data_IF_373238834761
#
_entry.id   IF_373238834761
#
_cell.length_a   1.000
_cell.length_b   1.000
_cell.length_c   1.000
_cell.angle_alpha   90.00
_cell.angle_beta   90.00
_cell.angle_gamma   90.00
#
_symmetry.space_group_name_H-M   'P 1'
#
loop_
_entity.id
_entity.type
_entity.pdbx_description
1 polymer ?
#
# COMPACT_ATOMS: atom_id res chain seq x y z
N UNK A 1 0.79 -2.04 -14.31
CA UNK A 1 0.08 -2.87 -13.80
C UNK A 1 0.53 -4.08 -13.17
N UNK A 2 0.49 -4.11 -11.98
CA UNK A 2 1.36 -5.48 -11.48
C UNK A 2 -0.03 -6.81 -11.42
N UNK A 3 0.97 -7.82 -11.56
CA UNK A 3 0.44 -8.98 -11.85
C UNK A 3 0.48 -9.71 -10.80
N UNK A 4 -1.12 -10.78 -10.29
CA UNK A 4 -0.25 -12.18 -9.15
C UNK A 4 0.56 -12.73 -9.82
N UNK A 5 1.71 -13.12 -9.35
CA UNK A 5 2.80 -14.28 -9.70
C UNK A 5 2.39 -15.93 -8.81
N UNK A 6 0.86 -16.10 -8.13
CA UNK A 6 0.12 -16.81 -7.78
C UNK A 6 -1.00 -16.98 -7.78
N UNK A 7 -2.23 -17.64 -7.38
CA UNK A 7 -3.26 -17.93 -7.09
C UNK A 7 -3.35 -18.10 -5.59
N UNK A 8 -4.68 -17.64 -5.19
CA UNK A 8 -4.61 -17.67 -3.93
C UNK A 8 -5.67 -16.82 -3.26
N UNK A 9 -6.49 -16.48 -2.12
CA UNK A 9 -7.22 -16.20 -1.80
C UNK A 9 -6.07 -14.71 -1.50
N UNK A 10 -7.02 -13.37 -2.31
CA UNK A 10 -5.74 -11.96 -1.64
C UNK A 10 -6.77 -11.27 -0.21
N UNK A 11 -5.67 -10.65 0.08
CA UNK A 11 -6.32 -9.97 1.87
C UNK A 11 -5.33 -8.42 0.95
N UNK A 12 -5.75 -7.26 0.70
CA UNK A 12 -4.92 -6.07 0.33
C UNK A 12 -4.97 -5.32 2.09
N UNK A 13 -3.44 -4.62 1.71
CA UNK A 13 -2.81 -3.85 2.63
C UNK A 13 -2.82 -2.34 2.45
N UNK A 14 -2.57 -2.29 1.40
CA UNK A 14 -2.18 -0.91 0.70
C UNK A 14 -3.90 -0.17 0.69
N UNK A 15 -4.34 0.94 0.77
CA UNK A 15 -5.60 1.81 0.46
C UNK A 15 -5.00 2.02 -1.25
N UNK A 16 -6.19 2.37 -1.93
CA UNK A 16 -6.24 2.89 -3.20
C UNK A 16 -5.71 4.32 -2.58
N UNK A 17 -5.16 5.15 -3.75
CA UNK A 17 -4.93 6.83 -3.68
C UNK A 17 -3.56 6.83 -2.79
N UNK A 18 -3.65 5.58 -2.66
CA UNK A 18 -2.43 6.16 -1.45
C UNK A 18 -0.39 5.76 -1.57
N UNK A 19 0.36 6.55 -1.33
CA UNK A 19 1.38 6.45 -1.44
C UNK A 19 2.12 5.29 -0.63
N UNK A 20 2.78 4.39 -1.71
CA UNK A 20 4.05 3.23 -0.77
C UNK A 20 5.10 3.27 -1.35
N UNK A 21 6.06 3.03 -0.09
CA UNK A 21 7.76 3.05 -0.33
C UNK A 21 7.52 1.53 -1.05
N UNK A 22 8.79 1.71 -1.58
CA UNK A 22 9.60 0.55 -2.10
C UNK A 22 9.96 -0.49 -1.02
N UNK A 23 9.84 -1.79 -1.25
CA UNK A 23 8.96 -3.25 -0.18
C UNK A 23 7.91 -2.62 0.87
N UNK A 24 7.01 -1.79 1.05
CA UNK A 24 5.86 -1.64 1.43
C UNK A 24 4.63 -2.54 0.98
N UNK A 25 4.17 -3.44 1.80
CA UNK A 25 3.10 -4.79 1.99
C UNK A 25 2.10 -3.97 1.12
N UNK A 26 1.57 -4.58 -0.03
CA UNK A 26 0.80 -4.58 -1.08
C UNK A 26 -0.36 -5.05 -0.34
N UNK A 27 -0.38 -6.69 -0.70
CA UNK A 27 -1.26 -7.84 -0.34
C UNK A 27 -0.82 -8.74 -0.11
N UNK A 28 -1.46 -10.12 0.55
CA UNK A 28 -0.58 -10.83 0.61
C UNK A 28 -2.00 -12.17 0.12
N UNK A 29 -1.14 -13.64 -0.27
CA UNK A 29 -1.51 -14.52 -0.73
C UNK A 29 -2.07 -15.93 -0.14
N UNK A 30 -3.28 -16.34 0.38
CA UNK A 30 -3.63 -17.03 1.17
C UNK A 30 -4.23 -18.66 0.64
N UNK A 31 -3.83 -19.89 0.76
CA UNK A 31 -4.40 -21.19 0.44
C UNK A 31 -5.23 -21.25 0.66
N UNK A 32 -6.15 -20.54 2.15
CA UNK A 32 -7.31 -20.58 2.53
C UNK A 32 -7.83 -19.18 2.52
N UNK A 33 -9.63 -18.91 2.49
CA UNK A 33 -10.35 -17.91 2.88
C UNK A 33 -9.59 -17.37 4.07
N UNK A 34 -9.72 -16.59 4.64
CA UNK A 34 -8.76 -15.90 6.05
C UNK A 34 -10.23 -15.86 6.62
N UNK A 35 -10.87 -16.72 7.27
CA UNK A 35 -11.71 -16.49 8.23
C UNK A 35 -11.56 -15.45 8.63
N UNK A 36 -12.72 -14.95 9.19
CA UNK A 36 -12.64 -13.53 9.79
C UNK A 36 -12.02 -13.33 10.82
N UNK A 37 -10.83 -13.16 10.50
CA UNK A 37 -9.90 -13.68 12.15
C UNK A 37 -10.20 -12.33 13.20
N UNK A 38 -10.54 -12.71 14.45
CA UNK A 38 -10.76 -12.00 15.21
C UNK A 38 -9.34 -11.85 16.36
N UNK A 39 -8.27 -11.80 14.85
CA UNK A 39 -7.11 -11.71 16.28
C UNK A 39 -7.23 -10.82 16.69
N UNK A 40 -7.34 -11.19 17.78
CA UNK A 40 -6.41 -10.25 19.20
C UNK A 40 -5.23 -9.57 19.12
N UNK A 41 -5.07 -7.88 19.19
CA UNK A 41 -3.81 -7.76 19.15
C UNK A 41 -3.04 -8.11 20.51
N UNK A 42 -2.26 -9.03 20.65
CA UNK A 42 -1.26 -8.94 21.85
C UNK A 42 -0.81 -7.70 22.43
N UNK A 43 -0.51 -8.21 23.84
CA UNK A 43 -0.32 -6.71 24.66
C UNK A 43 0.71 -5.84 24.54
N UNK A 44 1.63 -6.89 23.75
CA UNK A 44 2.79 -6.20 23.13
C UNK A 44 2.77 -5.23 22.15
N UNK A 45 2.18 -5.58 21.04
CA UNK A 45 1.55 -5.03 19.74
C UNK A 45 0.61 -4.00 20.03
N UNK A 46 -0.06 -3.57 21.08
CA UNK A 46 -1.24 -2.86 21.45
C UNK A 46 0.21 -1.99 22.57
N UNK A 47 1.01 -1.86 22.63
CA UNK A 47 1.88 -1.32 23.59
C UNK A 47 2.69 -0.47 22.26
N UNK A 48 3.06 -0.93 20.86
CA UNK A 48 3.53 -0.34 20.22
C UNK A 48 3.13 0.47 19.71
N UNK A 49 1.71 -0.25 18.85
CA UNK A 49 0.62 1.10 18.66
C UNK A 49 0.53 2.20 19.13
N UNK A 50 0.58 1.96 20.90
CA UNK A 50 -0.01 3.18 21.67
C UNK A 50 1.43 4.41 21.58
N UNK A 51 2.40 3.69 21.94
CA UNK A 51 3.79 4.13 21.70
C UNK A 51 3.95 5.28 20.09
N UNK A 52 3.66 4.68 19.59
CA UNK A 52 3.84 4.82 17.87
C UNK A 52 2.86 6.13 17.74
N UNK A 53 1.25 6.01 18.45
CA UNK A 53 0.25 6.74 18.92
C UNK A 53 1.19 8.53 19.50
N UNK A 54 1.49 8.12 20.70
CA UNK A 54 2.08 8.77 22.01
C UNK A 54 3.13 9.74 21.16
N UNK A 55 4.04 9.56 20.55
CA UNK A 55 5.45 10.00 19.52
C UNK A 55 4.66 10.80 18.48
N UNK A 56 3.97 10.37 17.98
CA UNK A 56 2.89 11.21 16.97
C UNK A 56 2.46 12.40 17.78
N UNK A 57 1.90 12.39 18.54
CA UNK A 57 1.30 13.36 19.74
C UNK A 57 2.07 14.40 20.29
N UNK A 58 3.10 14.00 20.65
CA UNK A 58 3.94 14.92 21.05
C UNK A 58 4.69 15.74 20.24
N UNK A 59 5.09 15.65 19.21
CA UNK A 59 5.39 15.90 17.81
C UNK A 59 4.80 16.49 16.64
N UNK A 60 3.28 16.67 16.74
CA UNK A 60 1.98 17.17 16.52
C UNK A 60 2.33 18.68 15.91
N UNK A 61 2.43 19.22 14.76
CA UNK A 61 2.77 20.38 13.98
C UNK A 61 1.48 20.66 13.43
N UNK A 62 0.95 21.48 13.93
CA UNK A 62 -1.16 21.78 13.24
C UNK A 62 -0.56 22.94 11.70
N UNK A 63 0.77 22.83 11.43
CA UNK A 63 1.17 23.89 10.22
C UNK A 63 1.25 22.58 9.13
N UNK A 64 2.02 21.55 10.01
CA UNK A 64 1.91 20.17 8.78
C UNK A 64 1.20 19.08 8.75
N UNK A 65 -0.34 19.97 8.55
CA UNK A 65 -1.66 18.76 8.69
C UNK A 65 -1.93 17.61 7.86
N UNK A 66 -0.67 17.51 6.57
CA UNK A 66 -0.50 16.42 6.01
C UNK A 66 0.29 15.23 6.61
N UNK A 67 1.13 15.63 7.48
CA UNK A 67 1.45 14.43 8.45
C UNK A 67 0.54 13.80 8.95
N UNK A 68 -0.51 13.66 9.54
CA UNK A 68 -1.75 13.39 9.75
C UNK A 68 -2.29 12.05 9.12
N UNK A 69 -2.44 12.28 7.75
CA UNK A 69 -2.35 11.52 6.65
C UNK A 69 -1.47 10.60 7.00
N UNK A 70 -0.20 10.39 6.65
CA UNK A 70 0.79 10.05 6.24
C UNK A 70 1.26 8.67 7.78
N UNK A 71 0.81 9.37 9.13
CA UNK A 71 0.83 8.54 10.33
C UNK A 71 -0.49 7.78 10.13
N UNK A 72 -1.60 8.01 10.23
CA UNK A 72 -2.76 7.02 9.38
C UNK A 72 -2.52 6.02 8.99
N UNK A 73 -1.88 6.11 7.71
CA UNK A 73 -1.87 5.20 7.07
C UNK A 73 -0.66 4.05 7.52
N UNK A 74 0.15 4.30 8.13
CA UNK A 74 1.34 4.05 8.51
C UNK A 74 0.87 3.03 10.00
N UNK A 75 -0.47 3.55 10.61
CA UNK A 75 -0.75 3.20 11.86
C UNK A 75 -1.51 1.72 11.32
N UNK A 76 -2.18 2.45 10.04
CA UNK A 76 -3.18 1.25 9.42
C UNK A 76 -2.88 0.20 9.09
N UNK A 77 -1.22 0.64 8.50
CA UNK A 77 -0.40 -0.89 7.94
C UNK A 77 -0.10 -1.52 9.23
N UNK A 78 0.35 -0.96 10.16
CA UNK A 78 0.74 -1.58 11.57
C UNK A 78 -0.28 -2.41 11.48
N UNK A 79 -1.16 -2.20 12.14
CA UNK A 79 -2.49 -2.54 12.88
C UNK A 79 -2.66 -4.08 12.12
N UNK A 80 -2.40 -3.48 10.31
CA UNK A 80 -3.48 -4.39 9.54
C UNK A 80 -2.09 -5.92 9.48
N UNK A 81 -0.60 -6.16 9.48
CA UNK A 81 0.43 -6.17 9.50
C UNK A 81 0.30 -7.31 11.38
N UNK A 82 0.18 -6.41 12.43
CA UNK A 82 -0.06 -7.22 13.55
C UNK A 82 -1.29 -8.55 13.33
N UNK A 83 -2.74 -7.93 12.86
CA UNK A 83 -3.84 -9.15 12.34
C UNK A 83 -3.21 -10.20 11.77
N UNK A 84 -2.01 -10.35 11.05
CA UNK A 84 -1.59 -11.32 10.46
C UNK A 84 -0.74 -12.10 11.33
N UNK A 85 -0.75 -13.22 11.69
CA UNK A 85 -0.41 -13.89 12.25
C UNK A 85 1.26 -14.02 12.43
N UNK A 86 1.78 -13.56 11.94
CA UNK A 86 3.47 -13.93 11.38
C UNK A 86 4.24 -12.82 11.04
N UNK A 87 3.85 -11.51 11.99
CA UNK A 87 4.67 -10.48 12.11
C UNK A 87 6.14 -10.45 13.21
N UNK A 88 6.89 -10.63 12.38
CA UNK A 88 8.69 -9.94 13.37
C UNK A 88 8.43 -8.46 13.01
N UNK A 89 8.18 -8.12 14.15
CA UNK A 89 9.08 -6.21 14.25
C UNK A 89 10.27 -6.38 14.60
N UNK A 90 10.61 -5.44 12.95
CA UNK A 90 12.14 -4.52 12.98
C UNK A 90 12.34 -3.44 13.13
N UNK A 91 12.45 -2.90 14.01
CA UNK A 91 12.44 -1.07 14.64
C UNK A 91 13.66 -0.82 13.82
N UNK A 92 13.87 0.21 12.80
CA UNK A 92 14.82 0.92 12.07
C UNK A 92 15.05 2.16 12.91
N UNK A 93 15.80 2.40 13.10
CA UNK A 93 16.41 4.03 13.74
C UNK A 93 16.81 4.82 12.54
N UNK A 94 16.64 6.02 12.23
CA UNK A 94 16.96 6.56 10.66
C UNK A 94 17.18 8.14 11.62
N UNK A 95 18.24 8.96 11.19
CA UNK A 95 18.42 9.90 11.74
C UNK A 95 17.95 10.71 10.37
N UNK A 96 17.38 12.05 10.64
CA UNK A 96 16.83 12.55 10.00
C UNK A 96 18.01 13.95 9.79
N UNK A 97 17.62 15.03 8.55
CA UNK A 97 18.52 16.06 8.38
C UNK A 97 18.92 16.92 9.34
N UNK A 98 18.21 16.78 10.17
CA UNK A 98 18.10 17.48 11.54
C UNK A 98 18.84 17.13 12.74
N UNK A 99 19.61 15.91 12.54
CA UNK A 99 20.36 15.14 13.15
C UNK A 99 19.67 14.33 14.41
N UNK A 100 18.19 14.88 14.51
CA UNK A 100 17.35 13.76 15.39
C UNK A 100 17.27 12.10 15.09
N UNK A 101 17.29 11.33 16.06
CA UNK A 101 17.26 10.17 15.96
C UNK A 101 15.75 9.97 15.60
N UNK A 102 14.71 9.11 14.69
CA UNK A 102 13.76 9.05 13.79
C UNK A 102 13.79 7.50 14.20
N UNK A 103 13.23 7.09 15.29
CA UNK A 103 12.76 5.40 15.37
C UNK A 103 11.86 4.97 14.88
N UNK A 104 11.69 4.63 13.55
CA UNK A 104 10.89 3.64 12.92
C UNK A 104 10.22 2.30 13.13
N UNK A 105 9.72 2.20 13.69
CA UNK A 105 9.85 0.89 14.20
C UNK A 105 8.63 0.39 13.06
N UNK A 106 9.13 -0.32 11.41
CA UNK A 106 8.70 -1.13 10.26
C UNK A 106 8.12 -2.84 10.63
N UNK A 107 7.20 -2.74 10.99
CA UNK A 107 6.73 -4.07 11.26
C UNK A 107 7.75 -5.16 9.68
N UNK A 108 8.36 -5.89 9.76
CA UNK A 108 9.16 -6.81 8.53
C UNK A 108 8.23 -8.09 9.04
N UNK A 109 6.97 -8.18 8.50
CA UNK A 109 7.03 -9.54 8.47
C UNK A 109 7.12 -10.19 7.08
N UNK A 110 8.35 -11.47 7.84
CA UNK A 110 8.79 -12.32 6.62
C UNK A 110 7.79 -13.31 5.99
N UNK A 111 6.35 -12.93 6.00
CA UNK A 111 5.46 -13.78 5.10
C UNK A 111 5.67 -14.20 4.17
N UNK A 112 5.87 -15.16 3.67
CA UNK A 112 6.28 -15.53 2.19
C UNK A 112 4.91 -14.98 1.26
N UNK A 113 4.11 -15.36 1.62
CA UNK A 113 2.37 -14.53 1.08
C UNK A 113 2.48 -13.14 1.11
N UNK A 114 3.48 -12.29 1.33
CA UNK A 114 2.95 -10.44 1.50
C UNK A 114 3.97 -10.67 0.03
N UNK A 115 2.64 -10.11 -0.82
CA UNK A 115 3.44 -8.76 -2.15
C UNK A 115 3.88 -7.51 -1.62
N UNK A 116 5.23 -7.23 -1.95
CA UNK A 116 5.36 -5.96 -1.42
C UNK A 116 5.79 -5.09 -3.03
N UNK A 117 5.54 -3.86 -2.95
CA UNK A 117 5.68 -2.99 -3.90
C UNK A 117 7.66 -3.14 -4.42
N UNK A 118 7.59 -3.28 -5.65
CA UNK A 118 9.22 -2.72 -6.02
C UNK A 118 9.70 -1.77 -5.82
N UNK A 119 8.91 -0.81 -6.66
CA UNK A 119 9.27 0.57 -6.02
C UNK A 119 8.53 1.61 -5.19
N UNK A 120 8.59 2.66 -5.07
CA UNK A 120 7.78 4.03 -4.05
C UNK A 120 7.05 3.75 -5.67
N UNK A 121 5.44 4.37 -5.00
CA UNK A 121 4.75 4.78 -6.17
C UNK A 121 3.23 4.77 -5.25
N UNK A 122 2.32 4.97 -6.12
CA UNK A 122 0.30 5.80 -5.53
C UNK A 122 0.27 3.83 -6.08
N UNK A 123 -0.56 3.88 -5.39
CA UNK A 123 -1.60 1.99 -5.34
C UNK A 123 -3.05 2.38 -5.86
N UNK A 124 -3.24 2.25 -7.23
CA UNK A 124 -4.46 2.43 -7.68
C UNK A 124 -4.93 0.80 -7.79
N UNK A 125 -6.24 0.60 -7.76
CA UNK A 125 -7.00 -0.65 -7.73
C UNK A 125 -8.02 -0.63 -9.16
N UNK A 126 -7.50 0.21 -10.07
CA UNK A 126 -8.43 0.45 -11.77
C UNK A 126 -6.94 0.22 -12.52
N UNK A 127 -7.68 -0.15 -13.85
CA UNK A 127 -7.66 -0.27 -14.88
C UNK A 127 -8.28 0.98 -15.90
N UNK A 128 -7.81 1.68 -16.89
CA UNK A 128 -8.18 1.85 -17.89
C UNK A 128 -7.65 1.89 -19.28
N UNK A 129 -6.93 1.17 -19.80
CA UNK A 129 -6.20 0.97 -20.78
C UNK A 129 -5.42 1.62 -21.83
N UNK A 130 -5.12 2.96 -20.63
CA UNK A 130 -4.15 3.88 -21.24
C UNK A 130 -3.09 3.41 -20.31
N UNK A 131 -2.39 2.72 -19.81
CA UNK A 131 -1.20 2.42 -18.96
C UNK A 131 0.01 2.72 -19.80
N UNK A 132 -0.23 1.99 -21.07
CA UNK A 132 0.87 2.16 -22.19
C UNK A 132 0.65 3.33 -23.02
N UNK A 133 -0.12 4.47 -22.77
CA UNK A 133 -0.37 5.73 -23.76
C UNK A 133 0.88 6.87 -23.00
N UNK A 134 1.46 7.31 -24.38
CA UNK A 134 1.56 8.44 -23.72
C UNK A 134 1.71 9.83 -24.71
N UNK A 135 2.46 11.39 -24.39
CA UNK A 135 2.20 12.16 -25.32
C UNK A 135 2.86 12.37 -27.06
N UNK A 136 2.72 10.81 -27.18
CA UNK A 136 3.64 10.39 -28.46
C UNK A 136 2.37 9.49 -29.31
N UNK A 137 2.14 8.72 -28.54
CA UNK A 137 1.39 7.70 -29.07
C UNK A 137 -0.47 8.01 -28.54
N UNK A 138 -0.86 9.10 -28.58
CA UNK A 138 -1.87 9.17 -27.77
C UNK A 138 -2.69 10.08 -29.87
N UNK A 139 -3.87 9.31 -29.33
CA UNK A 139 -4.78 9.81 -30.66
C UNK A 139 -6.10 10.71 -30.43
N UNK A 140 -6.76 11.54 -31.20
CA UNK A 140 -7.68 11.82 -31.32
C UNK A 140 -8.75 10.82 -30.59
N UNK A 141 -8.56 9.49 -31.45
CA UNK A 141 -9.57 8.71 -30.72
C UNK A 141 -9.93 7.95 -29.60
N UNK A 142 -8.41 8.44 -28.39
CA UNK A 142 -8.41 8.02 -27.21
C UNK A 142 -8.75 9.23 -26.44
N UNK A 143 -9.75 9.82 -26.88
CA UNK A 143 -10.73 11.91 -26.26
C UNK A 143 -12.19 10.66 -26.36
N UNK A 144 -12.53 9.83 -27.25
CA UNK A 144 -13.59 9.42 -27.40
C UNK A 144 -14.37 8.94 -25.72
N UNK A 145 -15.34 9.49 -25.46
CA UNK A 145 -15.87 9.13 -23.85
C UNK A 145 -16.30 7.82 -23.89
N UNK A 146 -17.04 7.71 -25.29
CA UNK A 146 -17.71 6.28 -25.67
C UNK A 146 -17.07 4.79 -25.42
N UNK A 147 -15.48 5.22 -25.77
CA UNK A 147 -14.60 3.89 -25.94
C UNK A 147 -14.10 3.79 -24.49
N UNK A 148 -14.03 5.18 -23.42
CA UNK A 148 -13.31 4.83 -21.87
C UNK A 148 -14.05 3.67 -21.49
N UNK A 149 -13.07 2.56 -20.62
CA UNK A 149 -13.58 1.66 -20.05
C UNK A 149 -12.77 1.33 -18.59
N UNK A 150 -13.03 1.65 -17.59
CA UNK A 150 -12.75 1.73 -16.33
C UNK A 150 -12.57 0.29 -15.54
N UNK A 151 -11.90 -0.90 -15.21
CA UNK A 151 -12.00 -1.79 -14.74
C UNK A 151 -11.41 -1.97 -13.61
N UNK A 152 -12.25 -2.16 -12.32
CA UNK A 152 -11.88 -2.58 -11.27
C UNK A 152 -11.00 -3.73 -10.99
N UNK A 153 -10.00 -3.65 -10.48
CA UNK A 153 -9.42 -5.24 -9.92
C UNK A 153 -9.19 -5.45 -8.70
N UNK A 154 -9.89 -4.77 -7.72
CA UNK A 154 -10.29 -4.82 -6.42
C UNK A 154 -11.28 -6.35 -6.39
N UNK A 155 -10.69 -7.38 -5.64
CA UNK A 155 -11.72 -8.50 -5.66
C UNK A 155 -11.36 -8.87 -3.93
N UNK A 156 -12.65 -9.52 -3.87
CA UNK A 156 -12.87 -10.29 -2.36
C UNK A 156 -12.69 -11.80 -2.17
N UNK A 157 -12.23 -12.41 -3.80
CA UNK A 157 -12.04 -13.88 -3.82
C UNK A 157 -10.69 -14.29 -3.92
N UNK A 158 -10.52 -15.21 -4.81
CA UNK A 158 -9.63 -15.96 -5.51
C UNK A 158 -8.60 -15.16 -6.79
N UNK A 159 -7.86 -15.33 -6.82
CA UNK A 159 -7.24 -14.56 -7.69
C UNK A 159 -5.99 -15.77 -8.36
N UNK A 160 -5.59 -15.68 -9.67
CA UNK A 160 -4.66 -16.92 -10.22
C UNK A 160 -3.32 -15.79 -10.70
N UNK A 161 -2.05 -17.13 -10.58
CA UNK A 161 -1.47 -16.16 -11.58
C UNK A 161 -1.73 -15.62 -12.72
N UNK A 162 -0.65 -14.73 -13.16
CA UNK A 162 -1.41 -13.57 -13.96
C UNK A 162 -2.63 -12.66 -14.12
N UNK A 163 -3.50 -12.57 -13.27
CA UNK A 163 -4.64 -11.44 -13.07
C UNK A 163 -3.50 -10.69 -12.88
N UNK A 164 -5.05 -9.12 -13.15
CA UNK A 164 -4.28 -7.69 -13.00
C UNK A 164 -4.81 -7.65 -11.55
N UNK A 165 -3.39 -7.09 -10.23
CA UNK A 165 -3.92 -6.88 -9.15
C UNK A 165 -4.33 -5.27 -8.96
N UNK A 166 -3.02 -4.89 -9.11
CA UNK A 166 -3.49 -3.09 -9.19
C UNK A 166 -2.60 -2.38 -9.85
N UNK A 167 -2.25 -1.02 -10.30
CA UNK A 167 -1.70 -0.46 -11.17
C UNK A 167 -0.93 0.18 -9.87
N UNK A 168 0.36 0.49 -10.46
CA UNK A 168 1.53 1.42 -9.12
C UNK A 168 1.87 2.41 -10.10
N UNK A 169 1.76 3.77 -10.00
CA UNK A 169 1.74 5.04 -10.25
C UNK A 169 3.37 5.37 -9.89
N UNK A 170 4.50 5.39 -10.51
CA UNK A 170 5.43 5.43 -10.21
C UNK A 170 6.45 6.70 -10.33
N UNK A 171 5.49 7.59 -11.08
CA UNK A 171 6.43 8.76 -11.90
C UNK A 171 5.11 10.02 -11.31
N UNK A 172 4.97 10.97 -11.17
CA UNK A 172 4.48 11.99 -10.44
C UNK A 172 4.54 13.40 -11.55
N UNK A 173 5.18 12.95 -12.77
CA UNK A 173 5.17 13.97 -13.74
C UNK A 173 3.68 13.30 -14.52
N UNK A 174 2.98 14.56 -15.16
CA UNK A 174 2.02 14.56 -16.23
C UNK A 174 1.78 15.75 -17.01
N UNK A 175 0.84 15.39 -17.83
CA UNK A 175 1.00 16.31 -19.38
C UNK A 175 -0.60 16.50 -19.66
N UNK A 176 -0.79 17.58 -19.58
CA UNK A 176 -1.70 17.83 -20.31
C UNK A 176 -2.22 18.25 -21.82
N UNK A 177 -2.73 17.28 -22.42
CA UNK A 177 -3.39 16.82 -23.57
C UNK A 177 -4.71 18.47 -24.25
N UNK A 178 -4.52 18.92 -24.60
CA UNK A 178 -5.56 20.04 -25.56
C UNK A 178 -5.64 20.08 -26.69
#
# INVERSE_FOLDING_TARGET
VVQSDAGGYITYYAREGTKINANGAVYSLNTSKSADNNASLSKEELSDIRSNMQSFSKGFDPSKFNSTYSFKYQLNGSILQYASDNSSVSTVTTTNEDGEEVTTTTAVSSDPNIRRAETDGIVLYSKDGYESKTVDNVTSADFDQNSYQETDLKTEGQVKSGDDIYTLITDERWSLLI
#
